data_IF_062060641965
#
_entry.id   IF_062060641965
#
_cell.length_a   1.000
_cell.length_b   1.000
_cell.length_c   1.000
_cell.angle_alpha   90.00
_cell.angle_beta   90.00
_cell.angle_gamma   90.00
#
_symmetry.space_group_name_H-M   'P 1'
#
loop_
_entity.id
_entity.type
_entity.pdbx_description
1 polymer ?
#
# COMPACT_ATOMS: atom_id res chain seq x y z
N UNK A 1 27.18 19.11 -10.13
CA UNK A 1 26.98 17.75 -9.63
C UNK A 1 26.65 16.18 -10.78
N UNK A 2 27.86 15.36 -10.44
CA UNK A 2 27.43 14.27 -11.60
C UNK A 2 26.83 13.47 -11.05
N UNK A 3 26.06 13.24 -12.18
CA UNK A 3 25.12 12.24 -12.42
C UNK A 3 26.17 11.12 -12.96
N UNK A 4 25.90 9.93 -11.93
CA UNK A 4 26.16 8.85 -12.45
C UNK A 4 25.30 8.20 -13.63
N UNK A 5 26.12 8.36 -14.68
CA UNK A 5 25.00 8.28 -16.03
C UNK A 5 25.13 6.35 -16.02
N UNK A 6 24.23 5.87 -15.49
CA UNK A 6 23.59 4.51 -15.38
C UNK A 6 22.51 4.31 -16.39
N UNK A 7 23.16 3.60 -17.01
CA UNK A 7 21.78 2.97 -18.02
C UNK A 7 20.93 2.22 -17.02
N UNK A 8 19.49 2.49 -17.76
CA UNK A 8 18.39 2.01 -17.04
C UNK A 8 17.53 1.45 -18.13
N UNK A 9 18.14 1.34 -19.17
CA UNK A 9 17.03 0.92 -20.49
C UNK A 9 15.43 0.18 -19.63
N UNK A 10 14.48 0.65 -20.90
CA UNK A 10 13.42 -0.35 -20.28
C UNK A 10 13.04 -1.62 -20.51
N UNK A 11 13.52 -2.84 -19.80
CA UNK A 11 13.29 -3.96 -20.13
C UNK A 11 12.26 -4.83 -20.97
N UNK A 12 11.36 -3.44 -21.12
CA UNK A 12 10.51 -3.90 -22.38
C UNK A 12 10.24 -3.21 -23.77
N UNK A 13 10.96 -1.98 -24.20
CA UNK A 13 11.01 -1.55 -24.99
C UNK A 13 12.52 -1.31 -25.35
N UNK A 14 13.55 -1.67 -24.62
CA UNK A 14 14.81 -1.24 -24.61
C UNK A 14 15.60 0.40 -24.55
N UNK A 15 14.07 1.32 -24.88
CA UNK A 15 14.30 2.57 -24.74
C UNK A 15 15.25 3.02 -23.19
N UNK A 16 16.12 4.42 -23.21
CA UNK A 16 16.29 4.96 -21.62
C UNK A 16 15.59 5.45 -21.01
N UNK A 17 15.40 4.97 -19.89
CA UNK A 17 14.19 5.81 -18.97
C UNK A 17 14.10 6.61 -18.57
N UNK A 18 13.41 7.76 -18.44
CA UNK A 18 13.27 9.19 -17.77
C UNK A 18 12.78 9.09 -16.53
N UNK A 19 13.77 9.93 -16.01
CA UNK A 19 13.67 10.11 -14.36
C UNK A 19 12.60 11.53 -14.19
N UNK A 20 11.34 10.78 -13.66
CA UNK A 20 10.34 11.74 -13.06
C UNK A 20 10.11 12.33 -11.67
N UNK A 21 10.67 11.96 -10.77
CA UNK A 21 10.78 12.32 -9.55
C UNK A 21 12.11 11.77 -9.10
N UNK A 22 12.54 12.91 -7.83
CA UNK A 22 13.52 12.00 -7.00
C UNK A 22 13.04 12.93 -5.36
N UNK A 23 12.73 11.37 -4.58
CA UNK A 23 12.03 11.77 -3.06
C UNK A 23 13.14 10.82 -2.04
N UNK A 24 13.51 12.36 -1.43
CA UNK A 24 14.20 11.76 -0.21
C UNK A 24 13.41 12.19 1.14
N UNK A 25 13.76 11.22 1.77
CA UNK A 25 13.19 10.92 3.09
C UNK A 25 14.08 10.16 4.00
N UNK A 26 14.19 11.07 5.23
CA UNK A 26 15.13 10.57 6.47
C UNK A 26 14.16 9.76 7.24
N UNK A 27 14.27 8.22 7.32
CA UNK A 27 14.58 7.49 8.18
C UNK A 27 15.24 6.39 9.35
N UNK A 28 15.19 7.21 10.69
CA UNK A 28 15.25 7.35 11.54
C UNK A 28 17.15 8.01 11.16
N UNK A 29 18.09 7.30 11.37
CA UNK A 29 19.64 8.35 11.11
C UNK A 29 19.97 7.66 9.69
N UNK A 30 18.95 7.26 8.39
CA UNK A 30 19.48 7.24 7.10
C UNK A 30 18.61 8.18 6.24
N UNK A 31 19.59 8.57 5.30
CA UNK A 31 18.93 9.30 4.03
C UNK A 31 18.19 8.37 3.11
N UNK A 32 17.10 7.77 3.23
CA UNK A 32 16.64 7.35 1.78
C UNK A 32 16.07 8.19 0.77
N UNK A 33 17.05 7.60 -0.47
CA UNK A 33 16.70 8.05 -1.70
C UNK A 33 15.77 7.62 -2.84
N UNK A 34 14.89 7.68 -3.14
CA UNK A 34 13.99 6.76 -4.44
C UNK A 34 13.57 7.98 -5.62
N UNK A 35 14.23 7.33 -6.51
CA UNK A 35 14.23 7.92 -8.04
C UNK A 35 13.05 7.11 -8.70
N UNK A 36 12.40 7.72 -8.89
CA UNK A 36 10.82 7.22 -9.59
C UNK A 36 11.33 7.29 -11.52
N UNK A 37 11.32 6.60 -12.15
CA UNK A 37 11.31 6.93 -13.42
C UNK A 37 9.97 5.72 -14.23
N UNK A 38 10.20 6.84 -15.50
CA UNK A 38 9.18 5.90 -16.36
C UNK A 38 9.81 5.85 -18.06
N UNK A 39 8.90 4.77 -18.49
CA UNK A 39 9.71 4.70 -20.02
C UNK A 39 8.98 6.06 -20.77
N UNK A 40 10.05 6.35 -21.75
CA UNK A 40 9.43 7.39 -22.65
C UNK A 40 8.55 7.07 -23.71
N UNK A 41 8.66 5.89 -24.11
CA UNK A 41 7.36 5.22 -24.98
C UNK A 41 5.97 5.46 -24.37
N UNK A 42 5.24 5.95 -25.33
CA UNK A 42 3.83 6.45 -24.54
C UNK A 42 3.25 4.61 -24.14
N UNK A 43 3.28 3.66 -25.63
CA UNK A 43 2.58 2.72 -25.52
C UNK A 43 3.23 1.22 -24.54
N UNK A 44 4.35 1.45 -24.78
CA UNK A 44 5.11 0.83 -23.77
C UNK A 44 4.92 0.87 -22.45
N UNK A 45 4.65 2.45 -21.87
CA UNK A 45 4.29 3.00 -20.12
C UNK A 45 2.70 2.32 -20.18
N UNK A 46 1.72 3.08 -21.00
CA UNK A 46 0.69 2.68 -21.00
C UNK A 46 0.42 0.99 -20.49
N UNK A 47 1.34 0.18 -21.03
CA UNK A 47 0.94 -1.31 -20.67
C UNK A 47 1.43 -1.62 -19.12
N UNK A 48 2.50 -0.87 -19.06
CA UNK A 48 3.41 -0.68 -17.23
C UNK A 48 2.01 -0.46 -16.75
N UNK A 49 1.28 1.00 -16.88
CA UNK A 49 0.68 1.35 -16.17
C UNK A 49 -0.71 0.61 -15.61
N UNK A 50 -1.27 -0.15 -16.92
CA UNK A 50 -2.46 -1.01 -16.81
C UNK A 50 -2.42 -1.77 -15.76
N UNK A 51 -0.85 -3.03 -15.80
CA UNK A 51 -0.86 -3.74 -15.06
C UNK A 51 -0.81 -3.35 -13.37
N UNK A 52 -0.03 -1.71 -13.35
CA UNK A 52 0.18 -1.25 -11.92
C UNK A 52 -1.17 -0.97 -11.14
N UNK A 53 -2.40 -0.75 -12.27
CA UNK A 53 -3.45 -0.48 -11.84
C UNK A 53 -4.10 -1.32 -11.22
N UNK A 54 -4.24 -2.35 -12.04
CA UNK A 54 -4.70 -3.77 -11.57
C UNK A 54 -4.15 -4.29 -10.09
N UNK A 55 -2.57 -3.95 -9.90
CA UNK A 55 -2.14 -4.53 -9.03
C UNK A 55 -2.81 -3.79 -7.67
N UNK A 56 -2.87 -2.02 -7.92
CA UNK A 56 -3.43 -1.32 -6.86
C UNK A 56 -4.80 -2.06 -6.20
N UNK A 57 -5.52 -2.22 -7.43
CA UNK A 57 -7.03 -2.38 -7.10
C UNK A 57 -7.17 -3.70 -6.26
N UNK A 58 -6.32 -4.81 -6.48
CA UNK A 58 -5.74 -5.88 -5.73
C UNK A 58 -5.60 -5.56 -4.53
N UNK A 59 -4.84 -5.20 -4.19
CA UNK A 59 -4.15 -4.36 -3.12
C UNK A 59 -4.89 -3.90 -2.18
N UNK A 60 -5.95 -2.48 -3.00
CA UNK A 60 -6.95 -1.99 -1.93
C UNK A 60 -7.68 -2.91 -1.36
N UNK A 61 -8.64 -3.76 -2.75
CA UNK A 61 -9.43 -4.79 -1.93
C UNK A 61 -8.79 -5.65 -1.10
N UNK A 62 -8.15 -6.03 -0.84
CA UNK A 62 -6.97 -7.11 0.16
C UNK A 62 -7.07 -6.15 1.79
N UNK A 63 -6.65 -4.83 1.42
CA UNK A 63 -6.86 -3.40 2.91
C UNK A 63 -8.39 -3.72 3.04
N UNK A 64 -9.25 -3.07 2.37
CA UNK A 64 -10.75 -3.35 2.57
C UNK A 64 -11.14 -4.39 3.42
N UNK A 65 -10.64 -5.40 2.53
CA UNK A 65 -11.40 -7.06 3.46
C UNK A 65 -10.85 -7.13 4.64
N UNK A 66 -9.87 -6.96 4.65
CA UNK A 66 -8.88 -7.12 6.45
C UNK A 66 -9.44 -6.03 7.02
N UNK A 67 -9.45 -4.94 6.77
CA UNK A 67 -10.09 -3.70 7.15
C UNK A 67 -11.59 -4.14 8.08
N UNK A 68 -12.51 -4.70 7.11
CA UNK A 68 -13.86 -4.71 7.64
C UNK A 68 -13.94 -6.26 8.57
N UNK A 69 -13.21 -7.91 8.41
CA UNK A 69 -12.67 -8.30 9.23
C UNK A 69 -12.32 -8.04 10.42
N UNK A 70 -11.67 -7.15 10.54
CA UNK A 70 -11.19 -7.04 11.62
C UNK A 70 -11.81 -5.98 12.45
N UNK A 71 -13.22 -5.25 11.71
CA UNK A 71 -14.11 -4.30 12.69
C UNK A 71 -15.25 -5.13 13.09
N UNK A 72 -15.51 -6.10 12.50
CA UNK A 72 -16.41 -7.53 12.30
C UNK A 72 -16.23 -7.82 13.73
N UNK A 73 -14.45 -8.18 13.96
CA UNK A 73 -13.88 -9.21 15.01
C UNK A 73 -14.37 -8.17 16.41
N UNK A 74 -13.63 -6.80 16.27
CA UNK A 74 -14.14 -6.32 17.57
C UNK A 74 -15.25 -5.85 18.07
N UNK A 75 -16.04 -5.79 16.85
CA UNK A 75 -17.86 -5.80 17.29
C UNK A 75 -18.58 -6.97 17.89
N UNK A 76 -18.05 -7.88 17.30
CA UNK A 76 -18.45 -9.31 17.92
C UNK A 76 -17.86 -9.70 19.57
N UNK A 77 -16.72 -9.09 19.58
CA UNK A 77 -16.18 -9.08 20.89
C UNK A 77 -17.06 -7.97 21.69
N UNK A 78 -17.30 -6.81 21.63
CA UNK A 78 -17.86 -6.05 22.25
C UNK A 78 -19.67 -6.43 22.28
N UNK A 79 -20.10 -7.48 21.92
CA UNK A 79 -20.96 -7.62 22.06
C UNK A 79 -20.92 -9.03 23.17
N UNK A 80 -20.47 -9.60 23.04
CA UNK A 80 -20.08 -10.77 24.08
C UNK A 80 -19.88 -9.84 25.29
N UNK A 81 -19.20 -9.00 25.40
CA UNK A 81 -18.67 -8.61 26.67
C UNK A 81 -19.49 -7.62 26.96
N UNK A 82 -20.53 -7.06 26.60
CA UNK A 82 -22.10 -6.23 26.92
C UNK A 82 -23.54 -7.63 27.58
N UNK A 83 -23.04 -8.97 26.89
CA UNK A 83 -23.92 -9.52 27.47
C UNK A 83 -23.63 -10.14 28.48
N UNK A 84 -21.73 -10.50 28.64
CA UNK A 84 -21.49 -10.91 29.77
C UNK A 84 -21.44 -10.16 31.24
N UNK A 85 -21.59 -8.64 30.91
CA UNK A 85 -21.74 -7.51 31.84
C UNK A 85 -23.65 -7.74 32.01
N UNK A 86 -24.26 -7.64 31.45
CA UNK A 86 -25.60 -7.79 31.67
C UNK A 86 -26.04 -8.95 32.79
N UNK A 87 -25.76 -10.61 32.36
CA UNK A 87 -25.71 -11.84 32.85
C UNK A 87 -25.23 -11.15 34.31
N UNK A 88 -23.85 -10.75 34.19
CA UNK A 88 -23.65 -10.81 35.92
C UNK A 88 -24.08 -9.47 37.00
N UNK A 89 -24.93 -8.35 36.37
CA UNK A 89 -25.57 -7.40 36.66
C UNK A 89 -26.85 -8.28 37.24
N UNK A 90 -27.66 -9.44 36.16
CA UNK A 90 -29.10 -10.09 37.25
C UNK A 90 -28.30 -11.07 37.93
N UNK A 91 -27.68 -11.51 38.08
CA UNK A 91 -26.72 -12.32 39.48
C UNK A 91 -26.70 -11.79 40.11
N UNK A 92 -26.07 -10.27 40.05
CA UNK A 92 -26.47 -9.25 41.19
C UNK A 92 -27.12 -8.76 42.09
N UNK A 93 -28.38 -9.04 41.53
CA UNK A 93 -29.61 -8.58 41.79
C UNK A 93 -30.39 -9.23 42.49
N UNK A 94 -30.40 -10.72 42.39
CA UNK A 94 -31.03 -11.42 42.78
C UNK A 94 -30.29 -12.03 44.19
#
# INVERSE_FOLDING_TARGET
MNQLIFSNPCVRCGRERVVKSVKKERVDRSLVVTTITSCPDPECQKRVNRGLAVEKEKREKMASEFLQREKERKEKILIKLREKRESKRILLRN
#
